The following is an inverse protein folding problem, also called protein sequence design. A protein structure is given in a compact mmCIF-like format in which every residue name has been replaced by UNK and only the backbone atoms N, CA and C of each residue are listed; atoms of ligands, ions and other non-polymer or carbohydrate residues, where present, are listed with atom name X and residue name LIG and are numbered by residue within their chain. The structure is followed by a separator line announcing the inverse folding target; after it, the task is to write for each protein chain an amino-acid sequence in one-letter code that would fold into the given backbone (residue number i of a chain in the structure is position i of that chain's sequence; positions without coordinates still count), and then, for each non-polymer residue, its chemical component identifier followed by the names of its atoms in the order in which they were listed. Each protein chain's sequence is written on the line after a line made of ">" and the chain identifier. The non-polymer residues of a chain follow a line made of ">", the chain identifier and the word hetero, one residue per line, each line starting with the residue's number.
data_IF_315049347580
#
_entry.id   IF_315049347580
#
_cell.length_a   1.000
_cell.length_b   1.000
_cell.length_c   1.000
_cell.angle_alpha   90.00
_cell.angle_beta   90.00
_cell.angle_gamma   90.00
#
_symmetry.space_group_name_H-M   'P 1'
#
loop_
_entity.id
_entity.type
_entity.pdbx_description
1 polymer ?
#
# COMPACT_ATOMS: atom_id res chain seq x y z
N UNK A 1 22.82 -13.29 2.94
CA UNK A 1 22.29 -12.73 1.50
C UNK A 1 20.81 -11.69 2.08
N UNK A 2 20.55 -10.69 2.61
CA UNK A 2 19.20 -10.07 2.89
C UNK A 2 18.81 -9.57 2.17
N UNK A 3 17.24 -10.44 1.50
CA UNK A 3 16.08 -10.18 0.31
C UNK A 3 15.75 -8.48 0.72
N UNK A 4 15.91 -8.45 1.93
CA UNK A 4 15.38 -7.03 2.50
C UNK A 4 15.77 -6.19 1.61
N UNK A 5 17.41 -6.29 1.38
CA UNK A 5 18.20 -5.01 0.92
C UNK A 5 18.31 -5.23 -0.52
N UNK A 6 17.51 -5.54 -1.32
CA UNK A 6 17.54 -6.07 -2.52
C UNK A 6 17.00 -4.79 -3.19
N UNK A 7 17.47 -3.43 -3.66
CA UNK A 7 17.00 -2.81 -4.71
C UNK A 7 16.44 -3.48 -6.01
N UNK A 8 15.00 -3.88 -6.61
CA UNK A 8 14.91 -4.44 -7.07
C UNK A 8 14.21 -3.44 -8.13
N UNK A 9 14.84 -2.82 -9.26
CA UNK A 9 14.67 -1.79 -10.28
C UNK A 9 13.39 -2.06 -11.28
N UNK A 10 12.44 -2.90 -10.73
CA UNK A 10 10.87 -2.80 -11.42
C UNK A 10 10.45 -1.69 -11.99
N UNK A 11 10.74 -1.86 -13.29
CA UNK A 11 9.64 -0.49 -14.32
C UNK A 11 8.34 -0.14 -13.78
N UNK A 12 8.01 0.58 -13.79
CA UNK A 12 6.02 0.67 -13.52
C UNK A 12 5.43 -0.26 -14.13
N UNK A 13 5.70 -0.51 -15.64
CA UNK A 13 5.33 -1.90 -16.58
C UNK A 13 5.07 -3.12 -15.86
N UNK A 14 6.77 -3.46 -15.12
CA UNK A 14 6.38 -5.00 -14.84
C UNK A 14 5.64 -5.28 -13.57
N UNK A 15 5.58 -4.25 -13.05
CA UNK A 15 4.46 -4.14 -11.76
C UNK A 15 3.25 -3.70 -11.39
N UNK A 16 2.73 -3.88 -12.80
CA UNK A 16 1.28 -3.97 -13.00
C UNK A 16 0.21 -5.66 -12.74
N UNK A 17 1.34 -6.51 -13.19
CA UNK A 17 0.41 -8.00 -12.69
C UNK A 17 0.69 -7.85 -11.29
N UNK A 18 1.32 -7.33 -10.22
CA UNK A 18 1.63 -7.49 -8.93
C UNK A 18 0.62 -6.65 -7.99
N UNK A 19 0.13 -5.46 -8.82
CA UNK A 19 -0.58 -4.75 -8.60
C UNK A 19 -2.07 -5.01 -8.58
N UNK A 20 -2.21 -5.95 -10.06
CA UNK A 20 -3.81 -6.61 -10.29
C UNK A 20 -3.73 -7.82 -9.03
N UNK A 21 -2.77 -8.44 -8.82
CA UNK A 21 -2.70 -9.45 -7.35
C UNK A 21 -3.41 -9.07 -6.72
N UNK A 22 -2.22 -7.85 -6.40
CA UNK A 22 -2.66 -7.63 -4.84
C UNK A 22 -3.81 -7.41 -4.68
N UNK A 23 -4.92 -6.30 -5.68
CA UNK A 23 -6.23 -5.79 -5.56
C UNK A 23 -7.05 -6.94 -5.69
N UNK A 24 -6.88 -7.92 -6.58
CA UNK A 24 -7.93 -9.44 -6.33
C UNK A 24 -7.61 -9.73 -5.32
N UNK A 25 -6.85 -9.87 -4.53
CA UNK A 25 -6.39 -10.62 -2.75
C UNK A 25 -7.37 -9.80 -2.31
N UNK A 26 -7.29 -8.16 -2.41
CA UNK A 26 -8.24 -7.37 -1.45
C UNK A 26 -9.38 -7.28 -1.80
N UNK A 27 -9.50 -7.93 -2.71
CA UNK A 27 -11.17 -8.06 -3.07
C UNK A 27 -12.15 -9.36 -2.54
N UNK A 28 -11.35 -10.37 -2.84
CA UNK A 28 -11.50 -11.49 -2.29
C UNK A 28 -11.86 -11.69 -0.68
N UNK A 29 -10.55 -11.18 -0.02
CA UNK A 29 -10.77 -10.95 1.37
C UNK A 29 -11.90 -10.27 2.09
N UNK A 30 -12.51 -9.07 1.16
CA UNK A 30 -13.42 -8.70 1.25
C UNK A 30 -14.73 -8.87 1.03
N UNK A 31 -14.73 -9.70 0.07
CA UNK A 31 -16.11 -10.23 0.01
C UNK A 31 -16.30 -11.69 0.89
N UNK A 32 -15.21 -12.46 1.11
CA UNK A 32 -15.47 -13.33 2.22
C UNK A 32 -15.38 -13.11 3.84
N UNK A 33 -15.59 -11.49 4.20
CA UNK A 33 -14.64 -11.35 5.74
C UNK A 33 -16.04 -10.66 5.70
N UNK A 34 -16.61 -9.86 5.03
CA UNK A 34 -17.35 -8.73 4.90
C UNK A 34 -17.99 -8.38 6.13
N UNK A 35 -18.37 -9.32 6.42
CA UNK A 35 -19.29 -9.13 8.26
C UNK A 35 -18.61 -9.29 9.11
N UNK A 36 -17.50 -10.14 9.30
CA UNK A 36 -16.18 -9.75 10.14
C UNK A 36 -15.59 -8.65 10.28
N UNK A 37 -15.46 -7.80 9.14
CA UNK A 37 -14.89 -6.22 9.32
C UNK A 37 -15.79 -5.21 9.28
N UNK A 38 -17.14 -5.36 9.24
CA UNK A 38 -17.82 -4.67 9.33
C UNK A 38 -17.57 -3.67 11.10
N UNK A 39 -17.61 -4.70 11.53
CA UNK A 39 -17.23 -3.67 13.16
C UNK A 39 -16.02 -3.16 13.64
N UNK A 40 -15.13 -3.50 12.60
CA UNK A 40 -13.76 -2.51 12.67
C UNK A 40 -13.45 -1.14 11.39
N UNK A 41 -15.01 -0.89 10.49
CA UNK A 41 -14.87 -0.14 9.59
C UNK A 41 -14.14 1.40 10.54
N UNK A 42 -14.83 1.63 11.51
CA UNK A 42 -14.12 2.80 12.15
C UNK A 42 -12.69 2.74 12.40
N UNK A 43 -12.34 1.73 12.74
CA UNK A 43 -10.87 1.17 13.36
C UNK A 43 -10.21 1.44 11.92
N UNK A 44 -10.22 0.54 11.28
CA UNK A 44 -9.83 0.71 9.89
C UNK A 44 -9.31 1.80 9.11
N UNK A 45 -10.64 2.92 9.06
CA UNK A 45 -10.53 3.93 8.30
C UNK A 45 -9.87 5.48 8.93
N UNK A 46 -9.88 5.14 10.00
CA UNK A 46 -8.69 6.26 11.33
C UNK A 46 -6.68 5.36 10.64
N UNK A 47 -6.69 4.13 10.45
CA UNK A 47 -5.98 3.50 10.42
C UNK A 47 -4.96 3.87 9.11
N UNK A 48 -6.30 3.77 8.57
CA UNK A 48 -5.82 4.31 6.59
C UNK A 48 -5.56 5.65 6.54
N UNK A 49 -6.13 6.66 7.10
CA UNK A 49 -6.22 7.90 7.08
C UNK A 49 -4.91 8.60 7.37
N UNK A 50 -4.55 8.02 8.56
CA UNK A 50 -3.26 8.24 9.14
C UNK A 50 -2.08 7.73 8.44
N UNK A 51 -2.21 6.78 7.80
CA UNK A 51 -0.87 5.98 6.82
C UNK A 51 -1.20 6.48 5.83
N UNK A 52 -2.19 7.00 4.77
CA UNK A 52 -2.41 7.99 3.54
C UNK A 52 -1.60 9.37 4.09
N UNK A 53 -1.98 9.92 5.13
CA UNK A 53 -1.78 11.26 5.35
C UNK A 53 0.38 10.88 5.24
N UNK A 54 0.72 10.12 5.90
CA UNK A 54 2.28 9.77 6.38
C UNK A 54 3.02 9.60 5.19
N UNK A 55 2.05 8.91 4.15
CA UNK A 55 2.73 8.36 2.58
C UNK A 55 2.92 9.39 1.86
N UNK A 56 1.93 10.40 2.07
CA UNK A 56 2.05 11.22 1.47
C UNK A 56 3.02 12.35 1.65
N UNK A 57 3.44 12.73 2.94
CA UNK A 57 4.58 13.40 4.12
C UNK A 57 5.72 13.38 3.40
N UNK A 58 5.95 11.38 3.15
CA UNK A 58 7.22 11.00 3.08
C UNK A 58 7.29 10.79 1.69
N UNK A 59 6.63 10.93 0.80
CA UNK A 59 6.48 10.99 -0.73
C UNK A 59 6.91 12.93 -1.13
N UNK A 60 6.45 13.58 -0.39
CA UNK A 60 6.66 15.08 -0.69
C UNK A 60 7.65 15.53 0.27
N UNK A 61 8.60 14.78 1.12
CA UNK A 61 9.56 15.47 1.57
C UNK A 61 10.89 14.30 0.47
N UNK A 62 10.65 13.10 -0.21
CA UNK A 62 11.73 12.53 -0.42
C UNK A 62 11.93 13.20 -2.09
N UNK A 63 10.85 14.08 -2.52
CA UNK A 63 10.69 14.78 -3.98
C UNK A 63 11.56 16.34 -3.79
N UNK A 64 11.57 16.63 -2.40
CA UNK A 64 12.14 17.70 -1.84
C UNK A 64 13.83 17.69 -1.86
N UNK A 65 13.77 16.40 -1.28
CA UNK A 65 15.53 15.83 -1.12
C UNK A 65 15.90 15.69 -2.07
N UNK A 66 15.23 14.51 -3.39
CA UNK A 66 16.32 14.81 -4.77
C UNK A 66 16.12 15.80 -5.70
N UNK A 67 15.46 17.12 -5.37
CA UNK A 67 15.59 18.48 -6.06
C UNK A 67 17.36 18.83 -5.56
N UNK A 68 17.86 18.59 -4.71
CA UNK A 68 19.04 19.23 -4.08
C UNK A 68 19.68 18.45 -3.89
#
# INVERSE_FOLDING_TARGET
>A
MDFFNIKTSWSNAEFIPLKLCIAAAYILVGSYFHDFFQDYYLLLFILFSITVSWSVYLWITKMKNSRS
#
